data_IF_881090795758
#
_entry.id   IF_881090795758
#
_cell.length_a   1.000
_cell.length_b   1.000
_cell.length_c   1.000
_cell.angle_alpha   90.00
_cell.angle_beta   90.00
_cell.angle_gamma   90.00
#
_symmetry.space_group_name_H-M   'P 1'
#
loop_
_entity.id
_entity.type
_entity.pdbx_description
1 polymer ?
#
# COMPACT_ATOMS: atom_id res chain seq x y z
N UNK A 1 -19.47 20.50 11.70
CA UNK A 1 -19.48 19.22 12.13
C UNK A 1 -18.17 18.66 11.41
N UNK A 2 -17.64 17.82 12.90
CA UNK A 2 -16.64 17.18 12.72
C UNK A 2 -16.39 16.28 11.83
N UNK A 3 -15.35 16.47 10.36
CA UNK A 3 -14.71 15.18 9.19
C UNK A 3 -14.35 14.48 10.21
N UNK A 4 -14.93 12.87 9.54
CA UNK A 4 -13.86 11.77 10.23
C UNK A 4 -13.50 11.02 9.39
N UNK A 5 -11.98 10.95 8.86
CA UNK A 5 -11.29 10.46 8.01
C UNK A 5 -10.88 9.17 8.11
N UNK A 6 -11.21 7.75 7.27
CA UNK A 6 -10.98 6.35 7.40
C UNK A 6 -9.73 6.10 6.03
N UNK A 7 -8.89 5.67 6.59
CA UNK A 7 -8.11 5.01 5.55
C UNK A 7 -8.06 3.32 6.00
N UNK A 8 -8.65 2.27 4.56
CA UNK A 8 -7.92 0.82 5.12
C UNK A 8 -7.64 0.07 3.74
N UNK A 9 -6.32 0.11 4.10
CA UNK A 9 -5.54 -0.30 3.25
C UNK A 9 -6.71 -1.98 2.26
N UNK A 10 -6.87 -1.83 0.59
CA UNK A 10 -7.78 -2.23 -0.58
C UNK A 10 -6.50 -3.37 -0.53
N UNK A 11 -7.52 -4.74 -1.98
CA UNK A 11 -6.87 -5.64 -1.99
C UNK A 11 -6.19 -5.29 -3.08
N UNK A 12 -4.82 -6.48 -3.14
CA UNK A 12 -3.63 -6.60 -4.01
C UNK A 12 -4.87 -7.72 -5.23
N UNK A 13 -4.93 -6.40 -6.44
CA UNK A 13 -5.96 -7.63 -7.35
C UNK A 13 -5.48 -8.69 -8.36
N UNK A 14 -4.72 -9.43 -7.53
CA UNK A 14 -4.02 -10.93 -8.84
C UNK A 14 -4.87 -12.11 -8.96
N UNK A 15 -6.16 -12.14 -7.93
CA UNK A 15 -6.49 -13.51 -7.93
C UNK A 15 -7.44 -13.37 -7.04
N UNK A 16 -8.63 -14.34 -7.21
CA UNK A 16 -9.77 -14.04 -6.55
C UNK A 16 -10.05 -14.01 -5.42
N UNK A 17 -10.79 -13.37 -4.75
CA UNK A 17 -10.57 -12.84 -3.49
C UNK A 17 -11.27 -13.74 -2.47
N UNK A 18 -10.37 -14.34 -1.48
CA UNK A 18 -10.97 -15.15 -0.60
C UNK A 18 -11.66 -14.92 1.02
N UNK A 19 -12.16 -15.81 1.34
CA UNK A 19 -12.47 -15.44 2.80
C UNK A 19 -11.59 -14.41 4.08
N UNK A 20 -11.19 -14.40 3.94
CA UNK A 20 -10.06 -13.48 4.89
C UNK A 20 -10.49 -11.76 3.97
N UNK A 21 -10.25 -11.54 2.57
CA UNK A 21 -10.71 -10.67 2.55
C UNK A 21 -12.01 -10.05 2.72
N UNK A 22 -12.92 -10.91 2.98
CA UNK A 22 -14.18 -10.65 3.16
C UNK A 22 -14.37 -10.41 4.16
N UNK A 23 -13.63 -10.55 5.26
CA UNK A 23 -13.63 -10.73 6.74
C UNK A 23 -13.42 -8.96 7.22
N UNK A 24 -11.78 -8.83 6.44
CA UNK A 24 -11.70 -7.26 6.15
C UNK A 24 -12.72 -6.21 5.85
N UNK A 25 -13.49 -6.66 4.73
CA UNK A 25 -14.17 -5.97 4.54
C UNK A 25 -15.57 -5.44 5.29
N UNK A 26 -16.20 -6.93 5.55
CA UNK A 26 -17.01 -6.42 6.59
C UNK A 26 -17.23 -5.88 8.23
N UNK A 27 -15.60 -5.74 8.43
CA UNK A 27 -15.09 -5.69 9.55
C UNK A 27 -15.32 -3.60 9.36
N UNK A 28 -14.74 -3.06 8.08
CA UNK A 28 -14.54 -2.04 7.76
C UNK A 28 -15.72 -1.32 7.49
N UNK A 29 -16.60 -2.17 6.91
CA UNK A 29 -18.28 -1.78 6.37
C UNK A 29 -19.05 -1.47 7.94
N UNK A 30 -18.82 -2.23 8.63
CA UNK A 30 -19.38 -2.10 9.79
C UNK A 30 -19.14 -1.11 10.76
N UNK A 31 -18.04 -0.54 10.50
CA UNK A 31 -17.16 0.65 11.30
C UNK A 31 -17.25 1.56 10.31
N UNK A 32 -17.20 1.55 8.88
CA UNK A 32 -17.76 3.13 8.46
C UNK A 32 -19.15 3.28 8.38
N UNK A 33 -20.20 2.21 8.35
CA UNK A 33 -21.79 2.26 9.00
C UNK A 33 -21.60 2.86 10.21
N UNK A 34 -20.90 2.36 10.83
CA UNK A 34 -21.26 3.24 12.56
C UNK A 34 -20.74 4.27 13.09
N UNK A 35 -19.79 5.33 11.63
CA UNK A 35 -19.36 6.48 11.83
C UNK A 35 -20.44 7.16 11.57
N UNK A 36 -21.10 6.87 10.00
CA UNK A 36 -21.95 7.38 9.52
C UNK A 36 -23.33 7.52 10.05
N UNK A 37 -23.69 6.62 11.21
CA UNK A 37 -24.63 6.81 11.95
C UNK A 37 -24.30 7.83 13.43
N UNK A 38 -23.22 7.99 13.24
CA UNK A 38 -22.74 9.08 14.46
C UNK A 38 -22.34 10.48 14.10
N UNK A 39 -21.82 10.71 13.07
CA UNK A 39 -20.85 11.97 12.50
C UNK A 39 -22.12 12.10 10.99
N UNK A 40 -22.61 11.35 10.68
CA UNK A 40 -23.40 11.70 9.12
C UNK A 40 -22.98 11.95 8.21
N UNK A 41 -23.20 12.00 7.18
CA UNK A 41 -22.38 12.49 6.01
C UNK A 41 -21.15 13.11 5.88
N UNK A 42 -20.42 13.75 6.70
CA UNK A 42 -18.90 14.16 7.31
C UNK A 42 -18.12 13.18 7.15
N UNK A 43 -17.89 11.80 7.45
CA UNK A 43 -17.54 10.76 6.82
C UNK A 43 -16.97 10.48 5.93
N UNK A 44 -15.61 10.69 5.75
CA UNK A 44 -14.70 9.93 4.47
C UNK A 44 -13.87 9.03 4.32
N UNK A 45 -14.48 7.72 3.60
CA UNK A 45 -13.99 6.35 3.97
C UNK A 45 -13.38 6.07 2.45
N UNK A 46 -11.69 6.10 2.49
CA UNK A 46 -10.96 5.66 1.43
C UNK A 46 -10.50 4.47 1.52
N UNK A 47 -10.96 3.69 0.58
CA UNK A 47 -9.94 2.02 0.36
C UNK A 47 -9.00 1.96 -1.16
N UNK A 48 -8.00 1.89 -1.50
CA UNK A 48 -7.73 1.52 -2.23
C UNK A 48 -7.43 0.23 -3.51
N UNK A 49 -7.62 0.33 -4.15
CA UNK A 49 -6.58 -1.24 -5.24
C UNK A 49 -5.16 -0.89 -5.46
N UNK A 50 -4.60 -2.10 -5.54
CA UNK A 50 -3.41 -2.06 -5.39
C UNK A 50 -3.64 -3.02 -6.65
N UNK A 51 -3.37 -2.39 -7.97
CA UNK A 51 -3.31 -2.43 -9.50
C UNK A 51 -1.99 -3.17 -10.10
N UNK A 52 -0.43 -2.93 -9.17
CA UNK A 52 0.55 -2.88 -8.85
C UNK A 52 1.28 -3.63 -8.32
N UNK A 53 1.60 -4.65 -8.10
CA UNK A 53 2.39 -5.41 -7.72
C UNK A 53 3.58 -6.84 -8.42
N UNK A 54 4.30 -7.83 -7.63
CA UNK A 54 4.91 -8.63 -8.36
C UNK A 54 3.85 -9.71 -8.55
N UNK A 55 2.93 -10.06 -7.35
CA UNK A 55 2.37 -10.96 -7.53
C UNK A 55 1.30 -10.75 -9.08
N UNK A 56 0.61 -9.65 -9.33
CA UNK A 56 0.03 -9.14 -10.83
C UNK A 56 1.05 -9.39 -11.99
N UNK A 57 2.38 -9.03 -11.88
CA UNK A 57 2.82 -9.35 -12.97
C UNK A 57 3.73 -10.85 -13.24
N UNK A 58 3.58 -11.50 -12.49
CA UNK A 58 3.63 -13.11 -12.28
C UNK A 58 1.73 -13.70 -12.87
N UNK A 59 0.71 -13.69 -11.72
CA UNK A 59 -0.30 -13.99 -12.50
C UNK A 59 -0.57 -13.27 -14.09
N UNK A 60 0.10 -12.25 -14.58
CA UNK A 60 -0.61 -11.47 -16.05
C UNK A 60 0.35 -12.85 -17.34
N UNK A 61 2.24 -13.32 -16.48
CA UNK A 61 3.04 -14.48 -17.06
C UNK A 61 2.52 -15.49 -17.13
N UNK A 62 1.63 -15.82 -16.05
CA UNK A 62 0.89 -17.65 -15.70
C UNK A 62 -0.11 -17.83 -16.36
N UNK A 63 -0.87 -16.63 -16.86
CA UNK A 63 -2.15 -16.80 -17.43
C UNK A 63 -2.02 -16.46 -18.80
N UNK A 64 -1.28 -15.70 -19.13
CA UNK A 64 -0.76 -15.15 -20.89
C UNK A 64 -1.97 -14.30 -20.53
N UNK A 65 -2.44 -13.52 -19.48
CA UNK A 65 -3.13 -12.31 -19.90
C UNK A 65 -2.56 -10.59 -19.72
N UNK A 66 -2.30 -9.89 -19.76
CA UNK A 66 -2.04 -8.51 -19.89
C UNK A 66 -2.32 -8.07 -18.52
N UNK A 67 -1.45 -7.30 -17.82
CA UNK A 67 -1.70 -6.85 -16.30
C UNK A 67 -3.36 -6.20 -16.59
N UNK A 68 -3.69 -5.13 -17.02
CA UNK A 68 -4.80 -4.66 -17.50
C UNK A 68 -6.05 -5.72 -17.44
N UNK A 69 -6.20 -6.78 -18.33
CA UNK A 69 -6.85 -7.62 -18.17
C UNK A 69 -7.27 -8.06 -16.47
N UNK A 70 -5.77 -9.01 -15.71
CA UNK A 70 -5.72 -9.83 -14.74
C UNK A 70 -6.72 -8.45 -13.87
N UNK A 71 -6.45 -7.53 -13.48
CA UNK A 71 -6.85 -6.00 -12.60
C UNK A 71 -7.80 -6.05 -12.95
N UNK A 72 -8.42 -5.67 -14.10
CA UNK A 72 -9.56 -5.18 -14.37
C UNK A 72 -10.82 -6.26 -13.65
N UNK A 73 -10.36 -7.48 -14.38
CA UNK A 73 -11.38 -9.14 -14.16
C UNK A 73 -11.39 -9.30 -12.49
N UNK A 74 -10.50 -9.24 -12.11
CA UNK A 74 -10.23 -9.24 -10.32
C UNK A 74 -10.83 -8.08 -9.85
N UNK A 75 -10.97 -7.10 -9.97
CA UNK A 75 -11.28 -5.57 -9.92
C UNK A 75 -13.34 -5.77 -9.20
N UNK A 76 -12.87 -6.80 -11.11
CA UNK A 76 -14.42 -6.75 -10.79
C UNK A 76 -15.12 -7.61 -10.13
N UNK A 77 -14.80 -8.58 -9.96
CA UNK A 77 -15.39 -10.11 -8.79
C UNK A 77 -15.17 -9.64 -7.59
N UNK A 78 -13.94 -8.63 -7.21
CA UNK A 78 -14.07 -7.52 -5.99
C UNK A 78 -15.35 -7.29 -5.74
N UNK A 79 -15.37 -6.16 -6.74
CA UNK A 79 -16.77 -5.49 -6.15
C UNK A 79 -17.99 -6.24 -6.62
N UNK A 80 -17.84 -7.25 -7.19
CA UNK A 80 -19.60 -8.18 -6.91
C UNK A 80 -19.32 -8.89 -5.59
N UNK A 81 -18.66 -9.48 -4.94
CA UNK A 81 -18.19 -9.95 -3.70
C UNK A 81 -18.92 -8.95 -2.66
N UNK A 82 -17.88 -7.76 -2.61
CA UNK A 82 -18.43 -6.37 -2.19
C UNK A 82 -20.06 -6.24 -1.96
N UNK A 83 -20.54 -6.43 -2.91
CA UNK A 83 -21.98 -6.08 -2.95
C UNK A 83 -22.90 -7.40 -2.81
N UNK A 84 -22.34 -8.58 -2.74
CA UNK A 84 -22.54 -9.79 -2.20
C UNK A 84 -23.06 -9.57 -0.29
N UNK A 85 -21.88 -9.38 0.04
CA UNK A 85 -21.78 -8.93 1.03
C UNK A 85 -22.39 -7.77 1.67
N UNK A 86 -23.19 -7.47 1.12
CA UNK A 86 -23.85 -6.11 1.51
C UNK A 86 -23.32 -4.82 2.24
N UNK A 87 -21.77 -4.65 1.72
CA UNK A 87 -20.86 -3.73 2.25
C UNK A 87 -21.24 -2.76 1.31
N UNK A 88 -21.00 -1.43 1.85
CA UNK A 88 -20.95 -0.06 1.18
C UNK A 88 -19.74 0.60 0.47
N UNK A 89 -20.16 0.79 -0.12
CA UNK A 89 -18.99 1.48 -1.29
C UNK A 89 -17.58 2.32 -0.61
N UNK A 90 -17.13 2.73 -0.78
CA UNK A 90 -15.99 3.81 0.18
C UNK A 90 -16.36 5.21 -0.47
N UNK A 91 -16.02 5.78 -0.48
CA UNK A 91 -16.15 7.47 -0.81
C UNK A 91 -15.63 7.68 -1.78
N UNK A 92 -13.93 7.33 -1.56
CA UNK A 92 -12.96 7.39 -3.00
C UNK A 92 -12.60 5.56 -2.60
N UNK A 93 -12.34 4.98 -4.14
CA UNK A 93 -11.74 4.07 -4.16
C UNK A 93 -10.37 4.74 -4.89
N UNK A 94 -9.10 5.12 -4.73
CA UNK A 94 -7.77 5.16 -6.17
C UNK A 94 -7.64 3.99 -6.29
N UNK A 95 -6.44 4.19 -7.68
CA UNK A 95 -5.94 2.52 -7.90
C UNK A 95 -4.22 3.31 -7.72
N UNK A 96 -3.28 2.14 -7.35
CA UNK A 96 -1.85 2.37 -7.40
C UNK A 96 -1.65 3.39 -8.52
N UNK A 97 -1.46 2.31 -9.53
CA UNK A 97 -1.03 3.14 -10.77
C UNK A 97 -1.71 4.58 -11.28
N UNK A 98 -2.58 5.37 -10.55
CA UNK A 98 -3.40 6.34 -10.72
C UNK A 98 -2.31 7.52 -9.79
N UNK A 99 -1.16 6.97 -9.31
CA UNK A 99 -0.66 7.63 -8.59
C UNK A 99 0.69 7.56 -8.68
N UNK A 100 1.59 7.48 -9.24
CA UNK A 100 2.70 7.33 -9.79
C UNK A 100 3.86 8.45 -9.69
N UNK A 101 3.47 9.24 -9.89
CA UNK A 101 4.07 10.86 -10.22
C UNK A 101 3.98 11.05 -8.31
N UNK A 102 3.15 10.88 -7.76
CA UNK A 102 2.87 11.13 -6.18
C UNK A 102 3.61 10.24 -5.27
N UNK A 103 4.28 9.37 -5.87
CA UNK A 103 4.94 8.04 -5.35
C UNK A 103 6.11 8.48 -5.16
N UNK A 104 6.73 9.38 -6.83
CA UNK A 104 8.25 9.64 -6.82
C UNK A 104 8.57 10.53 -6.05
N UNK A 105 7.18 11.73 -5.94
CA UNK A 105 7.25 12.73 -5.31
C UNK A 105 8.00 12.64 -4.00
N UNK A 106 6.84 11.80 -3.36
CA UNK A 106 7.31 11.18 -1.83
C UNK A 106 8.87 10.65 -1.70
N UNK A 107 9.07 9.69 -2.40
CA UNK A 107 10.35 9.09 -2.53
C UNK A 107 11.27 10.28 -2.62
N UNK A 108 11.18 11.17 -3.61
CA UNK A 108 12.54 12.26 -3.83
C UNK A 108 12.44 13.28 -2.47
N UNK A 109 11.30 13.53 -1.82
CA UNK A 109 10.88 13.83 0.03
C UNK A 109 12.22 13.10 0.27
N UNK A 110 11.54 11.67 0.34
CA UNK A 110 12.61 11.38 1.56
C UNK A 110 14.06 11.07 1.40
N UNK A 111 14.49 10.71 0.21
CA UNK A 111 15.75 11.03 0.38
C UNK A 111 16.13 12.41 0.13
N UNK A 112 15.45 13.56 -0.06
CA UNK A 112 16.30 14.64 0.45
C UNK A 112 16.34 15.27 1.85
N UNK A 113 15.29 14.75 2.61
CA UNK A 113 15.39 14.96 4.17
C UNK A 113 16.30 13.46 4.88
N UNK A 114 16.94 13.10 4.31
CA UNK A 114 18.25 11.95 4.58
C UNK A 114 17.55 10.59 5.12
N UNK A 115 16.27 10.12 4.61
CA UNK A 115 15.39 8.80 5.60
C UNK A 115 15.42 7.95 4.40
N UNK A 116 15.78 8.24 2.95
CA UNK A 116 16.18 7.09 1.65
C UNK A 116 17.13 7.43 1.29
N UNK A 117 17.90 6.32 0.20
CA UNK A 117 18.91 6.29 -0.70
C UNK A 117 18.69 5.70 -1.91
N UNK A 118 19.20 6.12 -3.16
CA UNK A 118 19.60 5.41 -4.04
C UNK A 118 20.60 5.07 -3.94
N UNK A 119 20.56 3.55 -4.66
CA UNK A 119 21.64 2.01 -5.27
C UNK A 119 21.05 1.66 -6.36
N UNK A 120 22.10 2.39 -7.53
CA UNK A 120 21.48 1.11 -8.83
C UNK A 120 20.31 1.02 -8.84
N UNK A 121 19.56 2.54 -9.55
CA UNK A 121 17.97 2.93 -9.89
C UNK A 121 17.61 1.87 -8.62
N UNK A 122 17.36 1.90 -7.32
CA UNK A 122 16.53 1.45 -6.41
C UNK A 122 16.83 2.40 -5.44
N UNK A 123 15.35 2.73 -5.01
CA UNK A 123 14.92 4.13 -3.81
C UNK A 123 15.28 3.22 -2.72
N UNK A 124 15.64 3.38 -1.57
CA UNK A 124 15.28 2.09 -0.01
C UNK A 124 15.06 3.20 0.71
N UNK A 125 14.00 2.94 2.10
CA UNK A 125 13.97 3.99 3.01
C UNK A 125 14.76 3.37 4.05
N UNK A 126 16.18 4.20 4.72
CA UNK A 126 16.76 3.73 5.81
C UNK A 126 16.22 3.62 6.98
N UNK A 127 15.67 2.24 7.25
CA UNK A 127 15.11 1.90 8.40
C UNK A 127 15.80 2.63 9.85
N UNK A 128 17.37 2.30 10.16
CA UNK A 128 17.98 3.66 11.56
C UNK A 128 17.58 4.81 11.31
N UNK A 129 17.40 5.42 10.23
CA UNK A 129 16.75 6.80 10.22
C UNK A 129 15.51 7.49 10.85
N UNK A 130 15.00 6.20 11.50
CA UNK A 130 13.40 6.18 12.36
C UNK A 130 13.35 5.68 13.00
N UNK A 131 13.67 6.45 14.11
CA UNK A 131 14.09 5.70 15.81
C UNK A 131 12.76 4.97 15.93
N UNK A 132 11.79 5.35 15.88
CA UNK A 132 10.24 4.88 16.00
C UNK A 132 10.10 3.32 15.49
N UNK A 133 10.85 3.10 14.83
CA UNK A 133 10.19 1.76 14.13
C UNK A 133 10.51 0.66 14.97
N UNK A 134 9.13 -0.33 14.28
CA UNK A 134 8.85 -1.19 15.08
C UNK A 134 7.71 -1.14 16.42
N UNK A 135 7.43 0.34 16.42
CA UNK A 135 6.71 0.68 18.00
C UNK A 135 5.40 -0.28 17.23
N UNK A 136 4.51 0.05 16.16
CA UNK A 136 3.34 -0.52 16.14
C UNK A 136 3.31 -2.01 16.55
N UNK A 137 4.49 -2.61 16.13
CA UNK A 137 4.61 -4.10 15.81
C UNK A 137 4.93 -4.38 17.11
N UNK A 138 5.18 -3.82 18.55
CA UNK A 138 5.83 -3.92 19.23
C UNK A 138 6.76 -4.88 19.46
N UNK A 139 7.79 -4.70 18.41
CA UNK A 139 8.99 -5.41 17.99
C UNK A 139 10.14 -5.23 18.12
N UNK A 140 11.02 -5.29 18.69
CA UNK A 140 12.54 -4.83 18.50
C UNK A 140 13.08 -5.28 17.01
N UNK A 141 13.80 -4.52 16.66
CA UNK A 141 14.77 -5.27 14.99
C UNK A 141 15.49 -6.17 14.71
N UNK A 142 15.85 -6.95 16.02
CA UNK A 142 16.03 -8.31 16.02
C UNK A 142 15.26 -9.13 15.42
N UNK A 143 14.18 -8.71 16.31
CA UNK A 143 12.87 -9.68 16.45
C UNK A 143 12.39 -9.88 14.72
N UNK A 144 12.63 -8.85 14.24
CA UNK A 144 11.57 -8.25 13.06
C UNK A 144 12.44 -8.80 11.90
N UNK A 145 14.05 -9.04 11.88
CA UNK A 145 14.62 -10.12 11.17
C UNK A 145 14.47 -10.79 11.34
N UNK A 146 14.48 -11.68 12.12
CA UNK A 146 14.56 -13.05 12.59
C UNK A 146 12.74 -13.79 11.90
N UNK A 147 12.25 -12.84 12.02
CA UNK A 147 11.02 -13.05 11.71
C UNK A 147 10.14 -12.90 10.01
N UNK A 148 10.83 -11.67 9.41
CA UNK A 148 10.52 -11.15 7.90
C UNK A 148 10.92 -12.07 7.07
N UNK A 149 10.31 -12.30 5.95
CA UNK A 149 10.50 -12.57 4.28
C UNK A 149 11.66 -11.17 4.02
N UNK A 150 12.96 -10.74 4.61
CA UNK A 150 13.78 -9.88 4.30
C UNK A 150 14.45 -10.38 3.10
N UNK A 151 14.11 -9.31 2.06
CA UNK A 151 14.62 -9.84 0.27
C UNK A 151 16.09 -9.51 0.58
N UNK A 152 17.09 -10.58 1.01
CA UNK A 152 18.54 -10.03 0.79
C UNK A 152 18.99 -9.77 -0.35
N UNK A 153 19.07 -8.36 -0.23
CA UNK A 153 20.16 -7.86 -1.25
C UNK A 153 20.97 -7.15 -1.05
N UNK A 154 22.52 -7.43 -1.58
CA UNK A 154 23.90 -6.60 -1.45
C UNK A 154 23.88 -4.83 -1.93
N UNK A 155 22.69 -4.35 -2.34
CA UNK A 155 21.81 -3.30 -2.46
C UNK A 155 21.64 -2.20 -1.29
N UNK A 156 21.34 -3.34 -0.19
CA UNK A 156 20.86 -2.16 0.62
C UNK A 156 21.50 -1.94 2.25
N UNK A 157 21.90 -1.11 2.43
CA UNK A 157 23.07 -0.42 3.46
C UNK A 157 22.16 -1.56 4.96
N UNK A 158 20.78 -1.94 5.22
CA UNK A 158 20.88 -2.56 6.51
C UNK A 158 19.57 -3.65 5.57
N UNK A 159 19.49 -5.25 6.01
CA UNK A 159 18.35 -5.76 5.40
C UNK A 159 17.18 -5.67 6.05
N UNK A 160 17.07 -4.65 6.74
CA UNK A 160 15.58 -4.42 6.75
C UNK A 160 14.52 -2.89 6.47
N UNK A 161 15.93 -2.77 5.54
CA UNK A 161 15.48 -1.21 5.04
C UNK A 161 14.47 -1.68 3.52
N UNK A 162 13.59 -1.27 3.31
CA UNK A 162 12.52 -1.41 2.52
C UNK A 162 12.43 -0.75 1.34
N UNK A 163 12.34 -1.49 0.21
CA UNK A 163 12.17 -0.70 -1.33
C UNK A 163 10.98 0.03 -1.18
N UNK A 164 11.60 1.56 -1.60
CA UNK A 164 10.61 2.46 -2.02
C UNK A 164 10.45 2.61 -3.74
N UNK A 165 11.52 2.58 -4.69
CA UNK A 165 11.34 2.20 -5.67
C UNK A 165 12.47 1.41 -6.56
N UNK A 166 12.04 0.45 -7.59
CA UNK A 166 12.89 -0.36 -8.06
C UNK A 166 12.96 -0.53 -9.27
N UNK A 167 13.63 -0.69 -10.16
CA UNK A 167 13.82 -0.78 -11.77
C UNK A 167 13.14 -1.84 -11.96
N UNK A 168 12.30 -1.41 -13.70
CA UNK A 168 11.25 -2.75 -14.31
C UNK A 168 12.07 -3.19 -15.23
N UNK A 169 12.22 -4.69 -15.33
CA UNK A 169 12.75 -4.79 -16.81
C UNK A 169 11.82 -4.97 -17.87
N UNK A 170 12.68 -5.28 -18.77
CA UNK A 170 11.92 -4.60 -20.47
C UNK A 170 10.30 -4.57 -20.75
N UNK A 171 10.08 -5.98 -20.38
CA UNK A 171 9.01 -6.62 -20.60
C UNK A 171 8.13 -6.12 -18.77
N UNK A 172 8.16 -5.92 -17.86
CA UNK A 172 7.18 -5.28 -16.96
C UNK A 172 6.74 -3.93 -17.08
N UNK A 173 5.86 -3.34 -16.25
CA UNK A 173 4.94 -2.18 -16.32
C UNK A 173 6.72 -1.31 -15.55
N UNK A 174 6.84 -0.21 -15.80
CA UNK A 174 7.68 0.48 -15.35
C UNK A 174 7.35 2.20 -16.42
N UNK A 175 7.64 3.37 -15.03
CA UNK A 175 7.27 4.64 -15.45
C UNK A 175 8.93 5.46 -15.40
N UNK A 176 8.86 6.30 -16.24
CA UNK A 176 10.37 7.11 -15.81
C UNK A 176 10.17 7.90 -14.69
N UNK A 177 11.31 7.63 -13.97
CA UNK A 177 11.88 8.45 -12.87
C UNK A 177 13.42 8.90 -12.63
N UNK A 178 13.12 10.00 -11.60
CA UNK A 178 14.90 10.57 -10.98
C UNK A 178 15.85 9.46 -11.32
N UNK A 179 15.64 8.12 -10.99
CA UNK A 179 16.16 6.94 -11.05
C UNK A 179 16.55 6.17 -12.34
N UNK A 180 15.79 6.00 -13.07
CA UNK A 180 15.49 5.47 -14.05
C UNK A 180 14.09 4.81 -14.54
N UNK A 181 13.59 4.07 -15.46
CA UNK A 181 12.63 3.63 -15.80
C UNK A 181 12.61 2.30 -14.35
N UNK A 182 11.43 2.77 -13.25
CA UNK A 182 11.54 1.59 -12.61
C UNK A 182 9.47 1.70 -12.16
N UNK A 183 9.23 1.18 -11.21
CA UNK A 183 8.29 1.05 -10.02
C UNK A 183 8.06 1.14 -8.92
N UNK A 184 6.89 1.28 -8.37
CA UNK A 184 7.25 1.59 -6.67
C UNK A 184 6.73 0.44 -5.99
N UNK A 185 7.60 0.28 -4.73
CA UNK A 185 6.99 -0.37 -3.59
C UNK A 185 5.85 -0.34 -3.29
N UNK A 186 5.51 -1.61 -2.86
CA UNK A 186 4.08 -1.77 -2.15
C UNK A 186 3.67 -0.97 -1.21
N UNK A 187 4.56 -0.42 -0.12
CA UNK A 187 4.36 0.19 1.45
C UNK A 187 3.68 1.84 1.13
N UNK A 188 4.76 1.93 -0.65
CA UNK A 188 4.68 3.16 -0.37
C UNK A 188 3.04 3.93 -0.99
N UNK A 189 2.34 3.22 -2.04
CA UNK A 189 0.89 3.52 -2.51
C UNK A 189 0.13 4.11 -1.36
N UNK A 190 -0.04 3.23 -0.26
CA UNK A 190 -1.45 3.46 0.89
C UNK A 190 -0.69 4.96 1.35
N UNK A 191 0.62 5.07 1.82
CA UNK A 191 0.80 6.20 2.41
C UNK A 191 0.61 7.91 1.45
N UNK A 192 0.71 7.12 -0.04
CA UNK A 192 0.52 8.43 -0.90
C UNK A 192 -0.82 8.90 -1.15
N UNK A 193 -1.82 7.44 -1.34
CA UNK A 193 -3.16 7.86 -1.60
C UNK A 193 -3.52 8.49 0.19
N UNK A 194 -3.24 7.98 0.55
CA UNK A 194 -4.28 8.49 2.19
C UNK A 194 -3.55 10.02 2.81
N UNK A 195 -2.61 10.02 1.92
CA UNK A 195 -2.20 11.75 2.24
C UNK A 195 -2.93 12.56 1.44
N UNK A 196 -2.72 12.16 -0.18
CA UNK A 196 -3.73 12.73 -1.32
C UNK A 196 -5.07 12.91 -1.07
N UNK A 197 -5.99 11.84 0.01
CA UNK A 197 -7.43 11.98 -0.14
C UNK A 197 -7.96 11.98 1.32
N UNK A 198 -7.23 12.15 2.04
CA UNK A 198 -6.85 12.57 3.46
C UNK A 198 -6.41 13.72 4.03
N UNK A 199 -5.29 14.16 3.71
CA UNK A 199 -4.41 14.73 3.71
C UNK A 199 -3.12 14.07 5.20
N UNK A 200 -2.62 14.83 5.33
CA UNK A 200 -1.21 14.66 6.27
C UNK A 200 -1.60 13.76 7.55
N UNK A 201 -2.55 14.46 8.22
CA UNK A 201 -3.41 13.81 9.34
C UNK A 201 -4.98 13.69 9.43
N UNK A 202 -4.98 12.41 9.31
CA UNK A 202 -6.27 12.02 9.12
C UNK A 202 -6.83 10.92 10.57
N UNK A 203 -8.05 10.54 10.91
CA UNK A 203 -8.34 9.85 12.10
C UNK A 203 -8.11 8.17 12.31
N UNK A 204 -8.21 7.72 11.14
CA UNK A 204 -8.39 6.18 11.16
C UNK A 204 -7.35 5.83 10.31
N UNK A 205 -6.70 4.67 10.39
CA UNK A 205 -5.89 3.89 9.42
C UNK A 205 -6.14 2.50 9.76
N UNK A 206 -6.23 1.49 9.05
CA UNK A 206 -7.06 0.19 8.93
C UNK A 206 -6.42 -0.48 8.11
N UNK A 207 -6.37 -1.76 8.24
CA UNK A 207 -6.06 -2.79 7.64
C UNK A 207 -5.89 -4.25 8.32
N UNK A 208 -5.48 -5.68 7.40
CA UNK A 208 -5.66 -6.74 8.70
C UNK A 208 -4.27 -6.45 9.72
N UNK A 209 -4.59 -7.92 10.55
CA UNK A 209 -3.65 -7.75 11.39
C UNK A 209 -2.50 -8.26 10.66
N UNK A 210 -2.63 -8.85 9.67
CA UNK A 210 -1.37 -9.41 8.56
C UNK A 210 -0.38 -8.27 7.97
N UNK A 211 -0.98 -6.70 8.22
CA UNK A 211 -0.52 -5.83 7.67
C UNK A 211 0.53 -5.14 8.37
N UNK A 212 0.46 -5.25 9.93
CA UNK A 212 0.71 -4.69 10.84
C UNK A 212 2.30 -4.52 10.63
N UNK A 213 2.73 -5.77 10.60
CA UNK A 213 4.37 -5.55 10.16
C UNK A 213 4.41 -6.51 8.70
N UNK A 214 5.01 -6.43 7.08
CA UNK A 214 6.08 -4.80 7.67
C UNK A 214 4.98 -3.44 7.13
N UNK A 215 3.66 -3.52 6.75
CA UNK A 215 3.11 -2.51 6.35
C UNK A 215 2.72 -1.21 6.82
N UNK A 216 1.56 -1.60 7.26
CA UNK A 216 1.81 -0.56 8.27
C UNK A 216 3.04 0.51 9.15
N UNK A 217 4.16 -0.62 9.83
CA UNK A 217 5.24 0.17 10.03
C UNK A 217 5.50 0.91 9.06
N UNK A 218 6.39 0.42 7.82
CA UNK A 218 6.72 1.09 6.68
C UNK A 218 6.04 2.09 6.12
N UNK A 219 4.23 1.97 6.34
CA UNK A 219 3.69 3.38 6.11
C UNK A 219 4.35 4.56 6.79
N UNK A 220 3.95 4.03 8.34
CA UNK A 220 4.20 5.33 9.74
C UNK A 220 5.98 5.47 9.22
N UNK A 221 6.47 4.98 9.15
CA UNK A 221 8.17 5.62 8.74
C UNK A 221 8.06 6.16 7.66
N UNK A 222 7.24 6.14 6.54
CA UNK A 222 7.31 6.89 5.26
C UNK A 222 6.76 8.25 5.18
N UNK A 223 5.31 8.46 6.42
CA UNK A 223 4.57 9.45 6.69
C UNK A 223 4.90 10.27 7.68
#
# INVERSE_FOLDING_TARGET
SKKISLYACGPTVYDNPHVGNGRSLVIFDVLFRLLKKIYGPSVNYVRNITDLDDKIIEASKKNKKSINEITHEVTKIFHENCKSLNCLEPTVEPKATDHIKEMIEMSSSLISKGYAYENKGHVYFSVNSFQSYGKLSNKNLEELKAGSRVEISDLKKNPMDFVLWKPSEDNDPGWDSPWGKGRPGWHLECSVMSEKYLGKNFDIHGGGLDLIFPHHENEIAQS
#
